data_IF_757783489137
#
_entry.id   IF_757783489137
#
_cell.length_a   1.000
_cell.length_b   1.000
_cell.length_c   1.000
_cell.angle_alpha   90.00
_cell.angle_beta   90.00
_cell.angle_gamma   90.00
#
_symmetry.space_group_name_H-M   'P 1'
#
loop_
_entity.id
_entity.type
_entity.pdbx_description
1 polymer ?
#
# COMPACT_ATOMS: atom_id res chain seq x y z
N UNK A 1 -10.15 -12.17 20.92
CA UNK A 1 -9.63 -13.03 19.84
C UNK A 1 -8.20 -12.49 19.40
N UNK A 2 -7.29 -13.94 19.28
CA UNK A 2 -5.82 -13.80 19.23
C UNK A 2 -5.41 -13.27 17.99
N UNK A 3 -5.84 -13.49 16.86
CA UNK A 3 -5.86 -12.34 15.94
C UNK A 3 -5.93 -11.49 16.12
N UNK A 4 -7.12 -10.48 16.59
CA UNK A 4 -6.53 -9.00 16.84
C UNK A 4 -5.81 -9.06 17.46
N UNK A 5 -5.48 -9.51 18.85
CA UNK A 5 -4.29 -8.65 19.37
C UNK A 5 -2.72 -8.98 18.66
N UNK A 6 -2.60 -9.98 17.94
CA UNK A 6 -1.63 -10.33 16.87
C UNK A 6 -1.36 -9.10 15.79
N UNK A 7 -2.62 -9.17 15.10
CA UNK A 7 -2.67 -7.37 14.03
C UNK A 7 -2.33 -6.40 14.69
N UNK A 8 -2.47 -6.36 15.80
CA UNK A 8 -2.05 -5.08 16.83
C UNK A 8 -0.76 -4.85 16.58
N UNK A 9 -0.28 -5.84 17.76
CA UNK A 9 1.54 -5.82 18.25
C UNK A 9 1.94 -5.89 16.57
N UNK A 10 1.81 -6.96 15.39
CA UNK A 10 1.93 -6.57 14.35
C UNK A 10 2.57 -4.94 13.40
N UNK A 11 1.44 -4.24 13.50
CA UNK A 11 1.24 -2.75 13.54
C UNK A 11 2.22 -2.47 13.95
N UNK A 12 2.21 -2.31 15.33
CA UNK A 12 3.12 -1.69 16.32
C UNK A 12 4.58 -1.62 15.71
N UNK A 13 4.92 -2.96 15.57
CA UNK A 13 6.55 -3.05 15.14
C UNK A 13 6.81 -3.01 13.31
N UNK A 14 5.55 -2.69 12.52
CA UNK A 14 5.82 -2.69 11.45
C UNK A 14 6.01 -0.76 11.24
N UNK A 15 5.48 -0.24 12.09
CA UNK A 15 5.08 1.66 11.84
C UNK A 15 6.03 2.23 12.87
N UNK A 16 6.85 3.58 12.52
CA UNK A 16 7.74 4.30 12.88
C UNK A 16 7.51 5.72 12.59
N UNK A 17 8.01 6.15 13.39
CA UNK A 17 7.90 7.37 12.57
C UNK A 17 8.78 8.18 11.98
N UNK A 18 8.50 9.22 11.54
CA UNK A 18 9.67 9.41 9.98
C UNK A 18 8.35 10.55 8.93
N UNK A 19 10.04 11.75 9.09
CA UNK A 19 9.42 12.64 8.20
C UNK A 19 10.52 12.91 7.02
N UNK A 20 9.60 13.76 5.87
CA UNK A 20 10.46 13.70 4.95
C UNK A 20 9.89 15.23 4.05
N UNK A 21 10.34 16.12 3.01
CA UNK A 21 10.03 17.01 2.42
C UNK A 21 10.88 16.70 1.01
N UNK A 22 10.22 17.79 0.30
CA UNK A 22 10.18 17.54 -1.29
C UNK A 22 9.73 18.68 -1.52
N UNK A 23 10.58 19.80 -2.11
CA UNK A 23 10.32 21.25 -2.69
C UNK A 23 9.97 20.63 -4.50
N UNK A 24 8.92 21.43 -4.91
CA UNK A 24 8.21 21.27 -5.86
C UNK A 24 8.41 22.42 -6.49
N UNK A 25 8.88 22.89 -8.06
CA UNK A 25 9.08 23.98 -8.44
C UNK A 25 8.67 23.53 -9.72
N UNK A 26 8.80 24.96 -10.98
CA UNK A 26 8.29 25.09 -12.20
C UNK A 26 9.88 24.75 -12.62
N UNK A 27 10.51 25.31 -12.37
CA UNK A 27 12.05 25.65 -12.78
C UNK A 27 12.58 25.18 -11.75
N UNK A 28 13.70 23.79 -11.97
CA UNK A 28 14.51 23.03 -11.16
C UNK A 28 15.50 24.01 -11.21
N UNK A 29 16.13 23.92 -9.88
CA UNK A 29 17.27 24.30 -9.53
C UNK A 29 18.16 23.50 -8.90
N UNK A 30 19.74 23.14 -9.59
CA UNK A 30 20.48 21.98 -8.43
C UNK A 30 20.60 21.42 -9.59
N UNK A 31 21.65 20.64 -8.67
CA UNK A 31 23.12 19.65 -9.64
C UNK A 31 22.12 18.30 -9.85
N UNK A 32 20.98 17.69 -9.86
CA UNK A 32 20.25 16.77 -10.11
C UNK A 32 18.63 16.67 -10.16
N UNK A 33 18.09 18.12 -10.46
CA UNK A 33 16.52 18.00 -10.22
C UNK A 33 16.11 16.68 -10.97
N UNK A 34 15.16 16.29 -10.65
CA UNK A 34 13.89 15.25 -11.01
C UNK A 34 12.86 15.83 -11.69
N UNK A 35 12.20 15.34 -12.82
CA UNK A 35 10.75 15.76 -13.12
C UNK A 35 9.37 14.81 -13.26
N UNK A 36 9.01 15.47 -12.24
CA UNK A 36 7.38 14.67 -12.44
C UNK A 36 7.03 14.13 -13.72
N UNK A 37 6.80 13.07 -14.01
CA UNK A 37 6.40 13.05 -15.60
C UNK A 37 4.84 13.27 -15.74
N UNK A 38 4.37 11.99 -14.29
CA UNK A 38 2.79 11.83 -14.30
C UNK A 38 2.98 11.20 -12.80
N UNK A 39 1.82 11.72 -12.55
CA UNK A 39 1.14 10.88 -10.92
C UNK A 39 -0.06 9.65 -11.25
N UNK A 40 -0.35 8.57 -11.14
CA UNK A 40 -1.28 7.82 -11.82
C UNK A 40 -1.85 7.18 -10.42
N UNK A 41 -2.85 6.49 -10.20
CA UNK A 41 -3.38 6.74 -8.90
C UNK A 41 -4.64 5.55 -9.07
N UNK A 42 -4.57 4.49 -8.40
CA UNK A 42 -6.03 3.23 -8.94
C UNK A 42 -6.43 2.59 -7.38
N UNK A 43 -8.39 2.40 -7.51
CA UNK A 43 -8.70 2.28 -6.42
C UNK A 43 -9.44 1.02 -6.59
N UNK A 44 -9.28 0.39 -5.91
CA UNK A 44 -10.19 -1.38 -6.01
C UNK A 44 -11.37 -0.99 -4.92
N UNK A 45 -11.66 -0.31 -4.11
CA UNK A 45 -12.06 -0.12 -3.67
C UNK A 45 -14.53 -0.46 -3.98
N UNK A 46 -14.46 -0.70 -5.23
CA UNK A 46 -15.44 -1.06 -5.64
C UNK A 46 -15.53 -2.97 -5.84
N UNK A 47 -14.22 -3.55 -5.84
CA UNK A 47 -14.15 -4.78 -5.91
C UNK A 47 -14.25 -5.38 -4.51
N UNK A 48 -13.38 -4.55 -3.81
CA UNK A 48 -12.62 -5.17 -2.43
C UNK A 48 -13.44 -4.30 -0.77
N UNK A 49 -13.24 -4.91 0.06
CA UNK A 49 -13.81 -4.30 1.39
C UNK A 49 -12.58 -3.74 1.63
N UNK A 50 -12.89 -3.03 2.60
CA UNK A 50 -11.67 -2.44 3.59
C UNK A 50 -10.73 -3.15 4.17
N UNK A 51 -9.35 -3.25 3.75
CA UNK A 51 -8.54 -3.80 4.34
C UNK A 51 -7.99 -3.26 5.66
N UNK A 52 -7.97 -2.03 5.62
CA UNK A 52 -6.90 -1.20 6.66
C UNK A 52 -8.16 0.11 7.25
N UNK A 53 -8.05 -0.51 8.16
CA UNK A 53 -9.07 0.84 9.10
C UNK A 53 -8.98 1.47 10.08
N UNK A 54 -9.16 2.70 10.70
CA UNK A 54 -8.85 3.02 12.07
C UNK A 54 -10.14 3.90 12.61
N UNK A 55 -10.29 4.30 14.05
CA UNK A 55 -11.83 5.05 14.99
C UNK A 55 -13.03 4.46 14.15
N UNK A 56 -13.00 3.08 13.44
CA UNK A 56 -14.16 2.07 13.51
C UNK A 56 -14.17 1.08 13.67
N UNK A 57 -15.29 0.24 13.01
CA UNK A 57 -15.76 -1.33 13.15
C UNK A 57 -16.32 -1.61 12.32
N UNK A 58 -15.57 -2.71 11.77
CA UNK A 58 -16.04 -3.33 10.55
C UNK A 58 -17.12 -4.49 10.66
N UNK A 59 -18.49 -3.83 10.37
CA UNK A 59 -20.09 -4.65 10.74
C UNK A 59 -19.97 -5.56 9.05
N UNK A 60 -20.41 -6.99 9.27
CA UNK A 60 -20.82 -7.80 8.96
C UNK A 60 -21.27 -7.26 7.34
N UNK A 61 -22.18 -6.54 7.24
CA UNK A 61 -22.61 -5.91 6.05
C UNK A 61 -21.29 -5.17 5.48
N UNK A 62 -19.97 -4.73 5.51
CA UNK A 62 -19.08 -4.44 5.01
C UNK A 62 -19.03 -2.86 5.03
N UNK A 63 -19.96 -2.18 5.92
CA UNK A 63 -19.79 -0.90 6.35
C UNK A 63 -18.71 -0.66 7.87
N UNK A 64 -18.64 0.73 7.70
CA UNK A 64 -17.51 0.66 8.63
C UNK A 64 -18.88 1.86 9.66
N UNK A 65 -18.52 1.31 10.80
CA UNK A 65 -19.27 1.97 11.82
C UNK A 65 -18.25 2.52 12.90
N UNK A 66 -18.36 4.40 12.58
CA UNK A 66 -17.49 5.05 12.88
C UNK A 66 -17.52 4.99 14.77
N UNK A 67 -16.37 5.74 15.38
CA UNK A 67 -16.40 5.33 16.79
C UNK A 67 -17.36 6.41 17.42
N UNK A 68 -17.78 7.41 16.42
CA UNK A 68 -19.10 8.62 17.24
C UNK A 68 -20.24 7.73 17.46
N UNK A 69 -20.35 6.62 16.81
CA UNK A 69 -21.78 5.61 17.24
C UNK A 69 -21.67 4.82 18.44
N UNK A 70 -20.33 4.92 18.98
CA UNK A 70 -19.99 3.95 19.98
C UNK A 70 -19.98 4.76 21.61
N UNK A 71 -20.73 4.05 22.73
CA UNK A 71 -20.22 4.92 24.15
C UNK A 71 -18.78 5.09 23.91
N UNK A 72 -18.18 5.43 25.00
CA UNK A 72 -17.15 5.59 25.62
C UNK A 72 -16.42 4.03 26.65
N UNK A 73 -17.56 3.48 27.15
CA UNK A 73 -17.23 1.61 27.61
C UNK A 73 -16.84 0.72 26.42
N UNK A 74 -17.85 0.86 25.12
CA UNK A 74 -17.78 0.01 23.93
C UNK A 74 -16.35 0.23 23.55
N UNK A 75 -16.30 1.98 23.17
CA UNK A 75 -14.51 2.23 22.48
C UNK A 75 -13.87 1.45 23.22
N UNK A 76 -13.37 1.47 24.56
CA UNK A 76 -12.94 1.19 25.26
C UNK A 76 -12.40 -0.29 25.15
N UNK A 77 -13.81 -1.26 25.48
CA UNK A 77 -13.64 -2.66 25.21
C UNK A 77 -13.49 -2.96 23.68
N UNK A 78 -14.46 -2.41 22.83
CA UNK A 78 -13.78 -3.16 21.62
C UNK A 78 -12.42 -2.66 21.25
N UNK A 79 -11.56 -1.87 21.71
CA UNK A 79 -10.74 -0.94 20.97
C UNK A 79 -10.83 -0.03 19.65
N UNK A 80 -12.14 0.10 19.58
CA UNK A 80 -12.17 1.21 18.43
C UNK A 80 -11.20 1.86 17.79
N UNK A 81 -10.90 2.69 18.38
CA UNK A 81 -9.77 4.20 18.15
C UNK A 81 -8.20 2.88 17.62
N UNK A 82 -8.01 2.10 17.69
CA UNK A 82 -7.06 1.08 17.38
C UNK A 82 -7.20 0.96 15.69
N UNK A 83 -6.10 1.09 15.23
CA UNK A 83 -5.69 0.79 14.12
C UNK A 83 -6.05 -0.98 13.40
N UNK A 84 -6.79 -1.36 12.30
CA UNK A 84 -6.72 -2.65 12.46
C UNK A 84 -6.76 -3.05 10.92
N UNK A 85 -6.06 -4.29 10.30
CA UNK A 85 -5.39 -4.71 9.18
C UNK A 85 -6.24 -5.66 9.09
N UNK A 86 -6.95 -6.47 7.94
CA UNK A 86 -6.92 -7.63 7.66
C UNK A 86 -5.53 -8.16 6.46
N UNK A 87 -5.01 -8.87 7.22
CA UNK A 87 -4.00 -9.22 6.82
C UNK A 87 -3.76 -10.64 5.49
N UNK A 88 -5.03 -11.22 5.36
CA UNK A 88 -5.77 -12.47 4.72
C UNK A 88 -5.85 -11.69 3.26
N UNK A 89 -6.59 -10.59 3.41
CA UNK A 89 -7.30 -9.60 2.85
C UNK A 89 -6.02 -8.96 1.51
N UNK A 90 -5.21 -8.63 2.24
CA UNK A 90 -3.98 -7.85 2.03
C UNK A 90 -2.76 -8.81 1.39
N UNK A 91 -2.87 -10.14 2.04
CA UNK A 91 -1.82 -11.02 1.45
C UNK A 91 -2.86 -11.56 0.20
N UNK A 92 -3.70 -11.77 -0.28
CA UNK A 92 -4.30 -12.31 -1.07
C UNK A 92 -4.64 -11.81 -2.43
N UNK A 93 -4.42 -10.36 -2.46
CA UNK A 93 -4.31 -9.33 -3.16
C UNK A 93 -3.66 -8.67 -3.63
N UNK A 94 -2.87 -7.74 -2.77
CA UNK A 94 -1.58 -7.09 -2.88
C UNK A 94 -0.91 -7.07 -3.95
N UNK A 95 -0.48 -8.46 -4.51
CA UNK A 95 0.76 -8.61 -5.47
C UNK A 95 0.17 -8.56 -6.43
N UNK A 96 -0.98 -8.92 -6.72
CA UNK A 96 -2.08 -9.45 -8.01
C UNK A 96 -2.28 -7.80 -8.45
N UNK A 97 -2.45 -6.88 -7.73
CA UNK A 97 -3.04 -5.74 -8.12
C UNK A 97 -2.00 -4.74 -8.39
N UNK A 98 -1.23 -5.00 -7.75
CA UNK A 98 0.23 -4.06 -7.70
C UNK A 98 0.84 -4.26 -9.23
N UNK A 99 0.70 -5.30 -9.34
CA UNK A 99 1.21 -6.01 -10.93
C UNK A 99 0.22 -5.46 -12.28
N UNK A 100 -0.60 -5.34 -11.80
CA UNK A 100 -1.59 -5.35 -12.88
C UNK A 100 -1.89 -3.85 -12.91
N UNK A 101 -1.31 -2.80 -12.10
CA UNK A 101 -1.47 -1.48 -11.55
C UNK A 101 0.14 -1.22 -12.45
N UNK A 102 1.21 -1.82 -12.54
CA UNK A 102 2.47 -1.45 -12.92
C UNK A 102 1.81 -1.80 -15.13
N UNK A 103 1.51 -2.81 -15.11
CA UNK A 103 1.27 -3.20 -16.68
C UNK A 103 0.40 -1.88 -16.99
N UNK A 104 -0.68 -1.45 -16.14
CA UNK A 104 -1.95 -0.35 -16.45
C UNK A 104 -0.93 0.35 -17.01
N UNK A 105 -0.16 1.13 -15.66
CA UNK A 105 0.53 2.65 -15.96
C UNK A 105 1.85 2.30 -17.22
N UNK A 106 2.50 1.11 -17.21
CA UNK A 106 3.43 0.74 -18.62
C UNK A 106 2.56 1.24 -20.28
N UNK A 107 1.19 0.82 -20.03
CA UNK A 107 0.85 0.71 -21.17
C UNK A 107 -0.02 2.21 -21.53
N UNK A 108 -0.26 2.83 -20.56
CA UNK A 108 -1.06 4.16 -20.06
C UNK A 108 0.06 5.27 -20.59
N UNK A 109 1.10 4.91 -20.54
CA UNK A 109 1.81 6.10 -20.56
C UNK A 109 3.21 5.57 -21.71
N UNK A 110 2.90 4.54 -22.65
CA UNK A 110 3.72 4.04 -23.76
C UNK A 110 4.82 3.70 -23.05
N UNK A 111 5.25 3.53 -22.20
CA UNK A 111 6.77 3.01 -21.78
C UNK A 111 7.27 1.25 -21.61
N UNK A 112 8.34 1.51 -21.84
CA UNK A 112 8.82 0.07 -21.78
C UNK A 112 9.59 -0.58 -20.64
N UNK A 113 9.21 -1.89 -20.12
CA UNK A 113 10.01 -1.73 -18.48
C UNK A 113 11.37 -1.30 -19.03
N UNK A 114 11.95 -1.96 -20.27
CA UNK A 114 13.99 -1.72 -20.05
C UNK A 114 13.47 -0.33 -20.04
N UNK A 115 13.17 0.40 -20.16
CA UNK A 115 13.24 2.07 -19.90
C UNK A 115 13.37 2.55 -18.53
N UNK A 116 12.62 1.62 -17.84
CA UNK A 116 12.72 2.35 -16.29
C UNK A 116 14.05 1.89 -15.97
N UNK A 117 14.68 2.70 -15.34
CA UNK A 117 16.37 2.73 -14.70
C UNK A 117 16.09 2.56 -13.20
N UNK A 118 15.01 2.48 -12.48
CA UNK A 118 15.12 2.61 -10.74
C UNK A 118 13.52 2.55 -10.83
N UNK A 119 13.66 1.72 -9.58
CA UNK A 119 11.75 1.40 -8.76
C UNK A 119 12.50 1.52 -7.33
N UNK A 120 11.61 2.03 -6.92
CA UNK A 120 11.40 2.71 -5.61
C UNK A 120 9.77 2.42 -5.04
N UNK A 121 9.64 0.78 -4.39
CA UNK A 121 8.61 0.20 -4.23
C UNK A 121 8.05 0.57 -3.07
N UNK A 122 7.06 1.37 -2.01
CA UNK A 122 6.85 0.56 -0.53
C UNK A 122 6.65 -0.94 -0.64
N UNK A 123 7.41 -1.48 0.34
CA UNK A 123 7.87 -2.81 0.67
C UNK A 123 7.82 -2.57 1.89
N UNK A 124 6.41 -2.97 2.58
CA UNK A 124 6.46 -3.35 4.22
C UNK A 124 6.87 -4.56 4.68
N UNK A 125 7.17 -5.39 4.01
CA UNK A 125 7.88 -6.26 4.53
C UNK A 125 8.71 -7.72 3.34
N UNK A 126 9.87 -7.72 3.55
CA UNK A 126 10.63 -8.58 2.66
C UNK A 126 9.95 -10.10 2.15
N UNK A 127 8.62 -10.40 3.13
CA UNK A 127 7.76 -11.56 2.20
C UNK A 127 7.32 -11.00 1.12
N UNK A 128 6.38 -9.28 0.37
CA UNK A 128 5.99 -9.14 -0.24
C UNK A 128 7.14 -8.69 -1.47
N UNK A 129 8.89 -8.46 -1.10
CA UNK A 129 9.16 -8.54 -2.25
C UNK A 129 9.62 -9.36 -3.07
N UNK A 130 9.95 -10.63 -2.28
CA UNK A 130 10.25 -11.59 -3.12
C UNK A 130 8.89 -12.50 -3.96
N UNK A 131 7.61 -12.37 -3.91
CA UNK A 131 6.38 -12.63 -3.80
C UNK A 131 6.03 -11.65 -5.18
N UNK A 132 6.72 -10.20 -5.11
CA UNK A 132 6.23 -9.11 -6.69
C UNK A 132 7.40 -9.42 -7.39
N UNK A 133 8.88 -9.48 -7.14
CA UNK A 133 9.63 -9.92 -7.83
C UNK A 133 9.03 -11.29 -8.97
N UNK A 134 8.96 -12.74 -7.75
CA UNK A 134 7.90 -13.95 -8.70
C UNK A 134 7.37 -13.42 -10.02
N UNK A 135 5.84 -12.28 -9.62
CA UNK A 135 4.88 -12.14 -10.29
C UNK A 135 5.25 -11.18 -11.27
N UNK A 136 5.85 -10.52 -11.24
CA UNK A 136 6.86 -9.65 -12.43
C UNK A 136 7.39 -10.49 -13.16
N UNK A 137 8.35 -11.62 -12.34
CA UNK A 137 8.94 -12.32 -14.02
C UNK A 137 8.25 -13.40 -14.37
N UNK A 138 6.95 -13.71 -13.96
CA UNK A 138 5.87 -14.62 -14.14
C UNK A 138 5.11 -14.07 -15.40
N UNK A 139 5.20 -13.21 -15.35
CA UNK A 139 4.82 -12.04 -16.40
C UNK A 139 5.50 -11.55 -17.41
N UNK A 140 6.72 -11.60 -17.54
CA UNK A 140 7.52 -11.53 -18.72
C UNK A 140 7.56 -10.03 -18.60
N UNK A 141 8.18 -9.02 -17.44
CA UNK A 141 7.84 -7.41 -17.35
C UNK A 141 9.13 -7.39 -16.82
N UNK A 142 10.05 -6.76 -18.12
CA UNK A 142 11.44 -6.29 -17.82
C UNK A 142 11.52 -5.42 -16.65
N UNK A 143 11.14 -5.62 -15.52
CA UNK A 143 11.77 -4.97 -14.08
C UNK A 143 12.34 -5.86 -13.36
N UNK A 144 13.54 -6.33 -13.43
CA UNK A 144 14.46 -7.14 -12.81
C UNK A 144 15.30 -6.85 -11.68
N UNK A 145 15.62 -7.35 -10.57
CA UNK A 145 15.99 -7.10 -9.49
C UNK A 145 16.73 -5.76 -9.22
N UNK A 146 17.66 -5.87 -9.86
CA UNK A 146 18.62 -4.64 -10.04
C UNK A 146 18.51 -3.36 -10.38
N UNK A 147 17.17 -2.86 -10.96
CA UNK A 147 16.50 -1.97 -10.94
C UNK A 147 15.94 -1.51 -9.65
N UNK A 148 15.61 -2.31 -8.38
CA UNK A 148 15.28 -1.87 -7.67
C UNK A 148 15.73 -1.68 -5.90
N UNK A 149 15.64 -0.29 -6.03
CA UNK A 149 16.46 0.12 -4.61
C UNK A 149 15.22 1.12 -3.76
#
# INVERSE_FOLDING_TARGET
DPYMAFEKDFMRFMLSDGAGAVLVQDHPEGICPLKIEWVDMISYANELPTCMFMASELQENGRLKSWKEFSPDEIKERAVLVGKQDIRQLKKHIIKYWVDHIETILAKHHIKAEEIDYVIPHVSSMFFYEKLNDEIAARNIALTKEKWH
#
